data_IF_268361495630
#
_entry.id   IF_268361495630
#
_cell.length_a   1.000
_cell.length_b   1.000
_cell.length_c   1.000
_cell.angle_alpha   90.00
_cell.angle_beta   90.00
_cell.angle_gamma   90.00
#
_symmetry.space_group_name_H-M   'P 1'
#
loop_
_entity.id
_entity.type
_entity.pdbx_description
1 polymer ?
#
# COMPACT_ATOMS: atom_id res chain seq x y z
N UNK A 1 14.67 -10.19 14.30
CA UNK A 1 14.29 -11.02 15.53
C UNK A 1 15.75 -11.30 16.16
N UNK A 2 17.27 -11.62 15.68
CA UNK A 2 18.19 -11.34 16.49
C UNK A 2 18.38 -10.04 17.47
N UNK A 3 17.93 -8.98 16.85
CA UNK A 3 18.24 -7.54 17.68
C UNK A 3 17.55 -7.77 19.00
N UNK A 4 16.10 -8.70 18.78
CA UNK A 4 15.20 -9.04 20.21
C UNK A 4 15.99 -9.86 21.35
N UNK A 5 16.26 -11.18 20.80
CA UNK A 5 17.13 -11.48 21.57
C UNK A 5 18.41 -12.00 22.39
N UNK A 6 19.12 -10.09 22.11
CA UNK A 6 19.64 -9.60 23.21
C UNK A 6 19.08 -9.15 24.30
N UNK A 7 18.00 -8.63 24.61
CA UNK A 7 17.00 -8.46 25.47
C UNK A 7 16.67 -9.74 26.36
N UNK A 8 16.08 -9.07 27.56
CA UNK A 8 15.30 -9.94 28.71
C UNK A 8 14.09 -10.33 28.05
N UNK A 9 13.46 -11.60 28.00
CA UNK A 9 12.22 -11.72 27.22
C UNK A 9 12.54 -11.65 25.89
N UNK A 10 13.65 -12.03 25.18
CA UNK A 10 13.67 -11.61 23.49
C UNK A 10 12.44 -13.04 22.94
N UNK A 11 12.44 -14.52 23.10
CA UNK A 11 11.64 -14.89 22.54
C UNK A 11 10.08 -14.80 22.50
N UNK A 12 9.75 -14.23 23.57
CA UNK A 12 7.95 -13.55 23.81
C UNK A 12 8.01 -12.16 23.19
N UNK A 13 9.04 -11.54 23.15
CA UNK A 13 8.83 -10.02 22.34
C UNK A 13 8.73 -10.16 20.57
N UNK A 14 9.93 -11.19 19.99
CA UNK A 14 10.04 -12.06 19.05
C UNK A 14 8.01 -12.34 18.54
N UNK A 15 7.86 -13.13 19.74
CA UNK A 15 6.67 -13.52 19.23
C UNK A 15 5.25 -12.41 18.99
N UNK A 16 5.18 -11.77 19.61
CA UNK A 16 4.47 -10.52 19.87
C UNK A 16 4.73 -9.47 18.42
N UNK A 17 6.50 -9.48 18.15
CA UNK A 17 6.27 -8.68 16.90
C UNK A 17 5.97 -9.37 15.41
N UNK A 18 6.37 -11.02 15.25
CA UNK A 18 5.52 -11.70 14.21
C UNK A 18 4.00 -11.32 14.07
N UNK A 19 3.40 -11.42 15.59
CA UNK A 19 1.83 -11.04 15.34
C UNK A 19 1.66 -9.46 15.00
N UNK A 20 2.22 -8.58 15.57
CA UNK A 20 1.89 -7.44 15.29
C UNK A 20 2.37 -6.84 13.57
N UNK A 21 3.76 -7.60 12.97
CA UNK A 21 4.26 -7.46 11.84
C UNK A 21 2.58 -7.81 10.78
N UNK A 22 2.38 -9.45 11.21
CA UNK A 22 1.15 -9.90 10.59
C UNK A 22 -0.20 -9.28 10.78
N UNK A 23 -0.85 -8.79 11.35
CA UNK A 23 -1.56 -7.73 11.57
C UNK A 23 -1.70 -6.54 10.77
N UNK A 24 -0.49 -5.63 11.18
CA UNK A 24 -0.31 -4.37 10.18
C UNK A 24 -0.35 -4.75 8.41
N UNK A 25 0.38 -5.90 8.22
CA UNK A 25 0.41 -6.34 6.88
C UNK A 25 -1.07 -6.48 6.31
N UNK A 26 -1.78 -7.43 7.04
CA UNK A 26 -3.50 -7.76 6.76
C UNK A 26 -4.13 -6.40 6.37
N UNK A 27 -4.01 -5.41 7.39
CA UNK A 27 -4.74 -4.36 7.45
C UNK A 27 -4.46 -3.06 6.35
N UNK A 28 -3.27 -3.17 5.86
CA UNK A 28 -2.56 -3.02 5.07
C UNK A 28 -2.98 -3.16 3.68
N UNK A 29 -2.85 -4.59 3.83
CA UNK A 29 -3.65 -5.09 2.65
C UNK A 29 -5.05 -5.01 1.93
N UNK A 30 -5.76 -5.35 3.60
CA UNK A 30 -7.38 -4.99 3.49
C UNK A 30 -7.79 -3.63 2.91
N UNK A 31 -7.01 -2.70 3.04
CA UNK A 31 -6.80 -1.32 2.54
C UNK A 31 -6.68 -0.92 1.22
N UNK A 32 -5.61 -1.73 0.99
CA UNK A 32 -5.02 -1.29 -0.47
C UNK A 32 -6.11 -2.16 -1.75
N UNK A 33 -6.90 -3.62 -1.09
CA UNK A 33 -7.47 -3.91 -2.00
C UNK A 33 -8.71 -3.33 -2.42
N UNK A 34 -9.41 -2.61 -1.00
CA UNK A 34 -10.47 -2.09 -1.16
C UNK A 34 -10.39 -1.03 -2.19
N UNK A 35 -9.31 0.24 -1.97
CA UNK A 35 -8.80 1.08 -3.12
C UNK A 35 -9.08 0.69 -4.22
N UNK A 36 -8.42 -0.11 -4.52
CA UNK A 36 -8.38 -0.80 -5.88
C UNK A 36 -9.63 -1.54 -6.32
N UNK A 37 -10.23 -2.00 -5.11
CA UNK A 37 -11.81 -2.50 -5.96
C UNK A 37 -12.78 -0.93 -6.29
N UNK A 38 -12.91 -0.24 -5.54
CA UNK A 38 -13.29 0.99 -5.44
C UNK A 38 -12.88 1.66 -6.98
N UNK A 39 -11.87 2.04 -7.46
CA UNK A 39 -10.96 2.55 -8.48
C UNK A 39 -11.86 1.60 -9.83
N UNK A 40 -11.89 0.42 -9.42
CA UNK A 40 -12.11 -0.44 -10.60
C UNK A 40 -13.81 -0.82 -10.81
N UNK A 41 -14.06 -0.37 -9.74
CA UNK A 41 -16.07 -0.44 -9.75
C UNK A 41 -16.47 0.76 -9.73
N UNK A 42 -16.01 1.43 -10.89
CA UNK A 42 -16.36 3.10 -11.36
C UNK A 42 -16.70 3.84 -9.90
N UNK A 43 -15.96 3.75 -8.79
CA UNK A 43 -15.82 4.63 -7.56
C UNK A 43 -17.00 4.08 -6.95
N UNK A 44 -17.44 2.50 -7.14
CA UNK A 44 -18.39 2.39 -6.06
C UNK A 44 -17.42 2.14 -4.76
N UNK A 45 -18.05 3.20 -3.26
CA UNK A 45 -17.35 3.09 -2.19
C UNK A 45 -17.70 1.83 -1.59
N UNK A 46 -18.66 0.47 -2.13
CA UNK A 46 -18.24 -0.44 -1.27
C UNK A 46 -18.27 -1.95 -2.54
N UNK A 47 -17.04 -1.80 -2.97
CA UNK A 47 -16.65 -2.77 -4.28
C UNK A 47 -17.12 -4.38 -3.43
N UNK A 48 -17.80 -4.87 -4.30
CA UNK A 48 -17.99 -6.28 -4.19
C UNK A 48 -16.47 -7.18 -3.57
N UNK A 49 -17.11 -7.68 -2.32
CA UNK A 49 -15.87 -8.93 -1.89
C UNK A 49 -14.74 -9.78 -3.25
N UNK A 50 -15.76 -10.09 -4.48
CA UNK A 50 -14.98 -10.64 -5.69
C UNK A 50 -13.87 -9.49 -5.90
N UNK A 51 -14.14 -8.38 -5.82
CA UNK A 51 -13.10 -7.81 -6.83
C UNK A 51 -11.80 -7.48 -5.58
N UNK A 52 -12.29 -7.37 -4.48
CA UNK A 52 -11.42 -7.02 -3.04
C UNK A 52 -10.43 -8.29 -3.70
N UNK A 53 -10.81 -10.08 -3.55
CA UNK A 53 -10.36 -10.93 -3.81
C UNK A 53 -9.56 -10.54 -4.57
N UNK A 54 -9.74 -10.69 -5.96
CA UNK A 54 -9.21 -10.80 -7.28
C UNK A 54 -7.41 -9.74 -7.13
N UNK A 55 -8.19 -8.49 -6.72
CA UNK A 55 -6.81 -7.81 -6.50
C UNK A 55 -6.04 -8.22 -5.34
N UNK A 56 -6.52 -8.79 -4.47
CA UNK A 56 -5.42 -9.11 -3.17
C UNK A 56 -4.51 -10.34 -3.96
N UNK A 57 -5.31 -11.49 -4.69
CA UNK A 57 -3.86 -12.68 -5.90
C UNK A 57 -3.06 -11.77 -6.91
N UNK A 58 -3.72 -10.85 -7.32
CA UNK A 58 -3.26 -10.11 -7.99
C UNK A 58 -1.67 -9.62 -7.41
N UNK A 59 -1.70 -8.81 -6.52
CA UNK A 59 -0.69 -8.25 -5.66
C UNK A 59 0.13 -9.48 -4.87
N UNK A 60 -0.07 -10.47 -4.26
CA UNK A 60 0.48 -11.54 -3.72
C UNK A 60 1.19 -12.63 -4.93
N UNK A 61 0.82 -12.44 -6.01
CA UNK A 61 1.36 -13.13 -7.44
C UNK A 61 2.50 -12.31 -8.15
N UNK A 62 2.27 -10.41 -7.95
CA UNK A 62 3.35 -10.23 -8.42
C UNK A 62 4.16 -9.76 -7.42
N UNK A 63 4.01 -9.43 -6.39
CA UNK A 63 5.49 -9.78 -5.32
C UNK A 63 6.04 -10.83 -4.79
N UNK A 64 5.38 -12.29 -5.04
CA UNK A 64 5.68 -13.92 -5.82
C UNK A 64 7.22 -13.51 -6.88
N UNK A 65 6.38 -13.07 -7.78
CA UNK A 65 7.42 -12.93 -9.18
C UNK A 65 8.65 -11.85 -8.81
N UNK A 66 8.57 -10.81 -7.91
CA UNK A 66 9.50 -10.14 -8.06
C UNK A 66 10.44 -10.68 -7.03
N UNK A 67 10.22 -11.19 -6.20
CA UNK A 67 11.05 -12.06 -5.21
C UNK A 67 11.68 -12.79 -5.88
N UNK A 68 11.01 -13.88 -6.94
CA UNK A 68 11.58 -14.94 -7.64
C UNK A 68 12.73 -14.42 -8.68
N UNK A 69 12.32 -13.15 -8.89
CA UNK A 69 13.13 -13.09 -10.03
C UNK A 69 14.65 -12.08 -9.34
N UNK A 70 14.32 -11.63 -8.91
CA UNK A 70 15.20 -10.78 -8.06
C UNK A 70 15.72 -10.69 -7.09
N UNK A 71 14.92 -11.08 -5.92
CA UNK A 71 14.83 -11.28 -4.32
C UNK A 71 14.63 -10.18 -3.59
N UNK A 72 14.96 -9.56 -2.44
CA UNK A 72 14.79 -8.03 -2.23
C UNK A 72 15.46 -7.13 -3.00
N UNK A 73 16.42 -7.03 -3.58
CA UNK A 73 16.61 -6.16 -4.90
C UNK A 73 15.83 -5.76 -6.11
N UNK A 74 15.22 -7.35 -6.86
CA UNK A 74 14.15 -7.14 -7.73
C UNK A 74 13.43 -6.54 -7.41
N UNK A 75 12.37 -7.03 -5.79
CA UNK A 75 11.83 -5.99 -5.01
C UNK A 75 11.21 -4.68 -4.85
N UNK A 76 12.92 -4.02 -4.77
CA UNK A 76 12.97 -2.61 -4.54
C UNK A 76 12.85 -1.98 -5.81
N UNK A 77 13.89 -2.30 -6.31
CA UNK A 77 13.75 -1.85 -8.14
C UNK A 77 12.79 -2.01 -8.78
N UNK A 78 11.84 -2.90 -8.87
CA UNK A 78 10.36 -3.15 -9.43
C UNK A 78 9.66 -1.88 -8.68
N UNK A 79 9.65 -1.67 -7.58
CA UNK A 79 8.83 -1.19 -6.62
C UNK A 79 8.89 0.68 -7.09
N UNK A 80 9.92 0.93 -7.16
CA UNK A 80 10.85 2.75 -7.41
C UNK A 80 10.43 2.62 -8.84
N UNK A 81 10.81 1.87 -9.94
CA UNK A 81 9.83 1.74 -11.46
C UNK A 81 8.48 2.08 -11.56
N UNK A 82 8.01 1.50 -10.76
CA UNK A 82 6.49 1.47 -10.49
C UNK A 82 5.93 2.76 -9.48
N UNK A 83 6.62 3.43 -9.07
CA UNK A 83 6.54 4.60 -7.72
C UNK A 83 6.75 5.98 -9.27
N UNK A 84 8.03 6.09 -9.62
CA UNK A 84 8.21 7.47 -10.66
C UNK A 84 7.32 7.83 -11.16
N UNK A 85 6.20 6.96 -12.35
CA UNK A 85 5.60 8.17 -13.05
C UNK A 85 4.34 8.49 -12.20
N UNK A 86 3.77 7.47 -11.10
CA UNK A 86 2.89 8.11 -10.12
C UNK A 86 3.76 8.95 -8.94
N UNK A 87 4.16 8.84 -8.88
CA UNK A 87 5.26 10.25 -8.21
C UNK A 87 4.51 12.01 -9.24
N UNK A 88 4.93 11.61 -10.43
CA UNK A 88 4.61 12.73 -11.05
C UNK A 88 3.18 13.21 -11.50
N UNK A 89 2.31 12.22 -11.41
CA UNK A 89 0.80 12.58 -11.18
C UNK A 89 0.66 13.10 -9.69
N UNK A 90 1.35 12.60 -8.31
CA UNK A 90 0.80 13.33 -7.44
C UNK A 90 1.00 14.56 -7.46
N UNK A 91 2.30 15.39 -7.91
CA UNK A 91 2.80 16.39 -8.07
C UNK A 91 1.48 17.07 -8.88
N UNK A 92 0.83 16.62 -10.05
CA UNK A 92 0.23 17.76 -10.85
C UNK A 92 -1.59 17.80 -9.81
N UNK A 93 -1.59 16.41 -8.82
CA UNK A 93 -2.70 16.48 -8.05
C UNK A 93 -2.32 17.29 -7.23
N UNK A 94 -1.27 17.52 -6.40
CA UNK A 94 -0.81 18.85 -5.77
C UNK A 94 -1.12 20.36 -6.22
N UNK A 95 -0.70 20.63 -7.69
CA UNK A 95 -0.94 21.30 -8.41
C UNK A 95 -2.60 21.75 -8.38
N UNK A 96 -3.14 21.06 -8.96
CA UNK A 96 -4.82 20.88 -8.88
C UNK A 96 -5.37 21.26 -7.93
N UNK A 97 -4.89 20.49 -6.73
CA UNK A 97 -5.89 20.79 -5.08
C UNK A 97 -5.55 22.51 -4.57
N UNK A 98 -4.17 23.16 -4.89
CA UNK A 98 -3.76 24.27 -4.63
C UNK A 98 -4.82 25.56 -5.52
N UNK A 99 -4.68 24.98 -6.65
CA UNK A 99 -6.07 25.87 -7.78
C UNK A 99 -7.14 25.85 -7.31
N UNK A 100 -7.53 24.67 -7.03
CA UNK A 100 -9.44 23.96 -6.22
C UNK A 100 -9.23 24.89 -4.92
N UNK A 101 -8.29 25.01 -4.04
CA UNK A 101 -8.36 25.66 -2.83
C UNK A 101 -8.64 27.43 -3.03
N UNK A 102 -7.25 27.58 -3.63
CA UNK A 102 -7.63 29.54 -4.65
C UNK A 102 -8.44 29.46 -5.43
N UNK A 103 -9.82 28.62 -5.83
CA UNK A 103 -10.73 29.08 -6.54
C UNK A 103 -11.70 29.28 -5.33
N UNK A 104 -11.97 28.24 -4.08
CA UNK A 104 -12.83 28.27 -3.44
C UNK A 104 -12.85 29.82 -2.37
N UNK A 105 -10.69 29.95 -1.79
CA UNK A 105 -10.93 31.37 -1.42
C UNK A 105 -11.61 32.74 -1.93
N UNK A 106 -11.23 32.12 -3.46
CA UNK A 106 -11.87 33.24 -4.28
C UNK A 106 -13.86 33.97 -4.33
N UNK A 107 -13.96 32.27 -4.57
CA UNK A 107 -15.66 32.21 -4.74
C UNK A 107 -16.59 33.29 -3.16
N UNK A 108 -16.02 32.80 -2.18
CA UNK A 108 -16.54 33.87 -0.95
C UNK A 108 -17.44 33.10 -0.82
N UNK A 109 -17.49 31.56 0.25
CA UNK A 109 -18.07 31.02 0.78
C UNK A 109 -17.20 30.46 2.14
#
# INVERSE_FOLDING_TARGET
FTLLEHFPFGGIMSFIAIFLIATFFITSADSATFVLGTLTSNGNLNPPNAIKFTWGIIQSVVAAVLLWSGGLKGLQTGSILAAFPFAVIILLLMLSLFRSFREEMRAGT
#
